data_IF_676867429099
#
_entry.id   IF_676867429099
#
_cell.length_a   1.000
_cell.length_b   1.000
_cell.length_c   1.000
_cell.angle_alpha   90.00
_cell.angle_beta   90.00
_cell.angle_gamma   90.00
#
_symmetry.space_group_name_H-M   'P 1'
#
loop_
_entity.id
_entity.type
_entity.pdbx_description
1 polymer ?
#
# COMPACT_ATOMS: atom_id res chain seq x y z
N UNK A 1 -12.10 -58.89 -23.69
CA UNK A 1 -11.89 -57.59 -22.85
C UNK A 1 -12.05 -56.19 -23.60
N UNK A 2 -13.31 -55.63 -23.63
CA UNK A 2 -13.79 -54.38 -23.76
C UNK A 2 -13.30 -53.42 -22.80
N UNK A 3 -12.18 -52.42 -23.68
CA UNK A 3 -12.00 -51.10 -22.36
C UNK A 3 -12.21 -49.83 -22.91
N UNK A 4 -13.10 -49.38 -22.36
CA UNK A 4 -14.00 -48.35 -22.15
C UNK A 4 -12.90 -46.99 -22.29
N UNK A 5 -12.75 -46.27 -23.12
CA UNK A 5 -12.13 -44.84 -22.86
C UNK A 5 -12.79 -44.07 -22.21
N UNK A 6 -12.46 -43.39 -20.98
CA UNK A 6 -13.33 -42.47 -20.21
C UNK A 6 -12.46 -41.04 -21.32
N UNK A 7 -12.86 -40.03 -22.03
CA UNK A 7 -12.77 -38.37 -22.36
C UNK A 7 -13.34 -38.30 -20.88
N UNK A 8 -12.07 -37.18 -20.17
CA UNK A 8 -12.48 -36.13 -19.14
C UNK A 8 -12.70 -34.87 -20.35
N UNK A 9 -14.56 -34.61 -20.28
CA UNK A 9 -14.79 -33.13 -20.43
C UNK A 9 -14.62 -32.17 -19.71
N UNK A 10 -13.34 -30.99 -20.43
CA UNK A 10 -13.63 -29.67 -19.53
C UNK A 10 -14.19 -29.02 -20.04
N UNK A 11 -14.79 -28.58 -18.93
CA UNK A 11 -16.44 -27.46 -18.94
C UNK A 11 -15.12 -25.97 -18.81
N UNK A 12 -15.78 -25.31 -20.44
CA UNK A 12 -14.82 -24.52 -20.22
C UNK A 12 -15.61 -23.19 -19.45
N UNK A 13 -15.65 -22.84 -18.43
CA UNK A 13 -16.14 -21.54 -17.81
C UNK A 13 -15.57 -20.66 -19.19
N UNK A 14 -16.90 -20.02 -19.26
CA UNK A 14 -17.13 -18.87 -20.37
C UNK A 14 -17.46 -17.22 -19.87
N UNK A 15 -16.47 -17.13 -18.82
CA UNK A 15 -16.53 -16.23 -18.05
C UNK A 15 -17.15 -14.73 -18.99
N UNK A 16 -17.94 -14.22 -18.99
CA UNK A 16 -18.59 -13.35 -19.89
C UNK A 16 -17.95 -12.06 -19.45
N UNK A 17 -17.00 -11.40 -19.71
CA UNK A 17 -16.73 -9.80 -19.29
C UNK A 17 -17.80 -9.00 -19.89
N UNK A 18 -18.61 -8.52 -18.92
CA UNK A 18 -19.53 -6.94 -19.38
C UNK A 18 -18.77 -6.23 -19.67
N UNK A 19 -18.49 -5.52 -21.13
CA UNK A 19 -17.61 -4.25 -21.64
C UNK A 19 -18.32 -3.26 -21.36
N UNK A 20 -18.22 -2.94 -19.82
CA UNK A 20 -18.55 -1.22 -19.11
C UNK A 20 -17.81 -0.15 -20.33
N UNK A 21 -19.01 0.51 -20.39
CA UNK A 21 -18.61 1.79 -20.92
C UNK A 21 -18.87 3.15 -21.02
N UNK A 22 -18.17 3.95 -20.23
CA UNK A 22 -18.60 5.19 -20.48
C UNK A 22 -19.29 5.71 -21.84
N UNK A 23 -19.95 6.93 -21.54
CA UNK A 23 -20.39 7.79 -22.75
C UNK A 23 -20.28 9.05 -22.49
N UNK A 24 -19.88 9.53 -23.33
CA UNK A 24 -19.45 11.85 -23.32
C UNK A 24 -20.25 11.88 -24.46
N UNK A 25 -21.16 12.39 -24.15
CA UNK A 25 -22.00 13.47 -25.68
C UNK A 25 -21.34 14.63 -25.11
N UNK A 26 -21.08 15.10 -26.77
CA UNK A 26 -20.76 16.53 -27.19
C UNK A 26 -21.69 17.57 -27.65
N UNK A 27 -21.30 18.57 -27.18
CA UNK A 27 -22.51 19.53 -27.49
C UNK A 27 -22.89 19.75 -29.68
N UNK A 28 -21.45 19.11 -29.81
CA UNK A 28 -22.36 19.35 -31.69
C UNK A 28 -22.74 17.73 -32.43
N UNK A 29 -23.03 17.24 -30.73
CA UNK A 29 -24.14 15.80 -30.75
C UNK A 29 -22.86 14.61 -31.30
N UNK A 30 -21.66 14.59 -31.18
CA UNK A 30 -20.71 13.59 -31.47
C UNK A 30 -20.80 13.01 -30.17
N UNK A 31 -20.79 11.29 -30.23
CA UNK A 31 -20.82 10.13 -28.98
C UNK A 31 -19.38 9.96 -28.64
N UNK A 32 -18.89 9.60 -27.84
CA UNK A 32 -17.47 9.14 -27.64
C UNK A 32 -17.76 7.97 -26.56
N UNK A 33 -17.36 6.67 -26.70
CA UNK A 33 -17.56 5.68 -25.68
C UNK A 33 -16.03 4.88 -25.11
N UNK A 34 -15.96 4.78 -24.43
CA UNK A 34 -14.81 4.49 -23.64
C UNK A 34 -15.14 4.50 -22.06
N UNK A 35 -13.65 4.36 -21.84
CA UNK A 35 -13.63 4.67 -19.71
C UNK A 35 -13.07 5.92 -19.69
N UNK A 36 -13.57 7.04 -19.15
CA UNK A 36 -13.33 7.91 -18.28
C UNK A 36 -12.31 7.82 -17.26
N UNK A 37 -11.31 8.65 -17.57
CA UNK A 37 -9.74 8.89 -16.92
C UNK A 37 -10.10 9.57 -16.21
N UNK A 38 -10.30 10.64 -15.90
CA UNK A 38 -9.94 11.76 -15.53
C UNK A 38 -10.40 12.64 -15.68
N UNK A 39 -10.63 14.06 -14.79
CA UNK A 39 -11.06 15.30 -15.08
C UNK A 39 -10.47 16.33 -14.62
N UNK A 40 -9.99 17.15 -15.04
CA UNK A 40 -8.38 17.65 -13.77
C UNK A 40 -8.47 19.49 -15.13
N UNK A 41 -8.69 20.33 -14.14
CA UNK A 41 -9.01 21.49 -15.41
C UNK A 41 -9.85 21.52 -15.96
N UNK A 42 -9.69 22.19 -17.46
CA UNK A 42 -10.54 22.39 -18.70
C UNK A 42 -10.43 20.87 -19.65
N UNK A 43 -9.77 20.13 -19.07
CA UNK A 43 -9.80 18.67 -19.72
C UNK A 43 -10.41 17.58 -19.74
N UNK A 44 -11.04 16.47 -20.12
CA UNK A 44 -11.46 15.22 -19.51
C UNK A 44 -10.78 14.78 -20.32
N UNK A 45 -10.11 13.22 -19.83
CA UNK A 45 -9.32 12.35 -20.20
C UNK A 45 -9.91 10.88 -20.32
N UNK A 46 -9.96 10.74 -21.25
CA UNK A 46 -10.28 9.25 -21.71
C UNK A 46 -9.82 8.16 -22.25
N UNK A 47 -10.09 6.86 -22.12
CA UNK A 47 -9.90 5.74 -22.61
C UNK A 47 -10.76 5.05 -23.36
N UNK A 48 -10.23 4.97 -25.24
CA UNK A 48 -10.75 4.09 -26.04
C UNK A 48 -10.45 3.07 -26.34
N UNK A 49 -11.43 2.30 -27.17
CA UNK A 49 -10.95 0.98 -28.27
C UNK A 49 -10.05 1.09 -29.18
N UNK A 50 -9.77 2.24 -29.57
CA UNK A 50 -9.01 2.81 -30.64
C UNK A 50 -7.92 3.50 -29.97
N UNK A 51 -7.76 4.13 -29.12
CA UNK A 51 -6.48 5.30 -28.02
C UNK A 51 -6.41 4.91 -26.70
N UNK A 52 -5.41 4.47 -26.19
CA UNK A 52 -4.96 4.52 -24.88
C UNK A 52 -5.17 5.85 -24.06
N UNK A 53 -5.02 6.72 -24.39
CA UNK A 53 -5.47 8.57 -24.14
C UNK A 53 -6.15 9.41 -25.08
N UNK A 54 -7.36 9.87 -24.81
CA UNK A 54 -7.92 10.72 -25.67
C UNK A 54 -8.25 12.28 -24.70
N UNK A 55 -8.04 13.28 -25.11
CA UNK A 55 -8.54 14.68 -24.40
C UNK A 55 -9.54 15.60 -24.76
N UNK A 56 -10.77 15.68 -24.38
CA UNK A 56 -11.76 16.07 -24.87
C UNK A 56 -11.83 17.58 -23.68
N UNK A 57 -11.59 18.26 -24.69
CA UNK A 57 -12.24 19.53 -23.79
C UNK A 57 -13.06 19.75 -23.28
N UNK A 58 -13.68 20.18 -21.21
CA UNK A 58 -14.31 20.42 -20.89
C UNK A 58 -15.71 20.65 -21.47
N UNK A 59 -15.61 22.17 -22.18
CA UNK A 59 -16.38 23.01 -22.30
C UNK A 59 -17.15 22.58 -23.72
N UNK A 60 -16.53 21.37 -24.24
CA UNK A 60 -17.32 21.07 -25.45
C UNK A 60 -18.22 19.76 -24.93
N UNK A 61 -18.33 19.53 -23.39
CA UNK A 61 -19.41 18.51 -23.63
C UNK A 61 -20.87 18.87 -22.97
N UNK A 62 -21.54 17.76 -23.58
CA UNK A 62 -22.82 18.35 -22.95
C UNK A 62 -23.47 17.74 -21.73
N UNK A 63 -23.07 16.19 -21.31
CA UNK A 63 -23.56 15.67 -21.03
C UNK A 63 -22.52 14.57 -20.78
N UNK A 64 -22.30 13.30 -19.54
CA UNK A 64 -21.40 12.18 -19.60
C UNK A 64 -22.61 11.28 -18.67
N UNK A 65 -22.06 10.05 -19.03
CA UNK A 65 -22.66 8.43 -18.60
C UNK A 65 -21.31 7.72 -17.99
N UNK A 66 -21.53 7.08 -16.63
CA UNK A 66 -20.52 5.65 -16.36
C UNK A 66 -20.95 4.42 -16.44
N UNK A 67 -20.74 3.73 -16.31
CA UNK A 67 -21.28 2.12 -15.98
C UNK A 67 -20.48 1.68 -14.84
N UNK A 68 -19.34 2.39 -14.18
CA UNK A 68 -18.62 2.25 -12.96
C UNK A 68 -18.68 3.70 -12.32
N UNK A 69 -18.96 3.51 -10.74
CA UNK A 69 -18.88 4.79 -10.37
C UNK A 69 -18.12 5.27 -10.30
N UNK A 70 -17.83 6.99 -10.23
CA UNK A 70 -16.81 7.36 -10.39
C UNK A 70 -16.99 8.79 -9.33
N UNK A 71 -16.09 9.04 -8.67
CA UNK A 71 -15.45 10.22 -7.53
C UNK A 71 -15.61 11.93 -8.61
N UNK A 72 -16.61 12.56 -7.69
CA UNK A 72 -16.47 13.76 -8.46
C UNK A 72 -16.76 15.04 -7.53
N UNK A 73 -14.96 15.72 -7.99
CA UNK A 73 -15.34 16.69 -6.71
C UNK A 73 -15.74 18.00 -7.39
N UNK A 74 -16.69 18.38 -6.63
CA UNK A 74 -17.30 20.16 -6.89
C UNK A 74 -16.54 21.27 -6.83
N UNK A 75 -16.65 22.35 -6.96
CA UNK A 75 -16.19 23.81 -6.88
C UNK A 75 -16.06 24.35 -5.43
N UNK A 76 -17.23 23.77 -4.57
CA UNK A 76 -16.79 24.17 -3.08
C UNK A 76 -16.66 22.93 -2.10
N UNK A 77 -15.38 22.07 -2.95
CA UNK A 77 -14.81 20.36 -2.54
C UNK A 77 -16.15 20.00 -2.02
N UNK A 78 -16.81 19.63 -2.24
CA UNK A 78 -17.92 18.81 -1.84
C UNK A 78 -17.23 17.28 -2.80
N UNK A 79 -17.18 16.22 -1.83
CA UNK A 79 -17.08 14.74 -2.80
C UNK A 79 -18.45 13.78 -3.00
N UNK A 80 -18.66 13.59 -4.24
CA UNK A 80 -19.50 13.01 -4.05
C UNK A 80 -19.14 11.32 -5.41
N UNK A 81 -19.99 10.20 -4.71
CA UNK A 81 -19.27 8.71 -5.24
C UNK A 81 -20.76 8.01 -5.76
N UNK A 82 -20.70 8.01 -7.24
CA UNK A 82 -21.47 7.44 -7.72
C UNK A 82 -21.48 7.30 -9.57
N UNK A 83 -22.80 6.77 -9.81
CA UNK A 83 -23.00 6.11 -11.58
C UNK A 83 -23.48 7.42 -11.66
N UNK A 84 -22.76 7.92 -12.86
CA UNK A 84 -22.96 9.33 -13.78
C UNK A 84 -24.08 9.03 -14.48
N UNK A 85 -25.16 9.34 -14.65
CA UNK A 85 -26.39 9.60 -15.10
C UNK A 85 -26.27 10.95 -16.42
N UNK A 86 -26.70 10.71 -17.23
CA UNK A 86 -26.61 11.92 -18.76
C UNK A 86 -28.03 12.87 -18.26
N UNK A 87 -27.87 13.97 -17.96
CA UNK A 87 -28.89 15.05 -17.45
C UNK A 87 -29.03 16.19 -18.99
N UNK A 88 -29.83 16.58 -19.19
CA UNK A 88 -30.04 17.70 -20.37
C UNK A 88 -29.55 18.83 -19.28
N UNK A 89 -29.04 19.66 -20.33
CA UNK A 89 -28.74 21.54 -19.97
C UNK A 89 -27.24 21.36 -19.82
N UNK A 90 -26.44 20.98 -19.95
CA UNK A 90 -25.10 20.84 -19.92
C UNK A 90 -24.74 20.47 -18.03
N UNK A 91 -25.63 19.58 -17.85
CA UNK A 91 -25.44 18.77 -16.47
C UNK A 91 -25.21 17.40 -16.65
N UNK A 92 -25.01 16.97 -15.42
CA UNK A 92 -24.91 15.29 -14.85
C UNK A 92 -25.98 14.77 -13.41
N UNK A 93 -26.57 13.57 -13.46
CA UNK A 93 -26.70 13.28 -12.31
C UNK A 93 -25.92 12.11 -11.78
N UNK A 94 -25.56 11.81 -10.36
CA UNK A 94 -24.93 10.40 -9.51
C UNK A 94 -26.18 10.38 -8.76
N UNK A 95 -26.25 8.82 -9.73
CA UNK A 95 -26.47 7.83 -8.80
C UNK A 95 -25.84 7.52 -7.50
N UNK A 96 -25.82 7.32 -6.20
CA UNK A 96 -25.12 7.13 -5.35
C UNK A 96 -25.82 5.81 -4.82
N UNK A 97 -24.97 4.78 -4.61
CA UNK A 97 -25.15 3.14 -4.50
C UNK A 97 -26.65 2.41 -5.00
N UNK A 98 -26.98 3.22 -6.01
CA UNK A 98 -27.90 2.72 -6.89
C UNK A 98 -29.38 3.04 -6.35
N UNK A 99 -29.38 3.87 -4.91
CA UNK A 99 -30.69 4.45 -4.50
C UNK A 99 -31.09 5.61 -4.79
N UNK A 100 -30.36 6.76 -4.87
CA UNK A 100 -30.45 8.18 -4.91
C UNK A 100 -30.31 8.55 -5.84
N UNK A 101 -30.74 9.27 -7.00
CA UNK A 101 -30.26 10.07 -7.83
C UNK A 101 -29.75 11.61 -7.31
N UNK A 102 -28.86 12.29 -7.67
CA UNK A 102 -28.36 13.49 -7.32
C UNK A 102 -29.75 14.42 -8.36
N UNK A 103 -29.55 15.68 -7.38
CA UNK A 103 -30.42 16.50 -8.29
C UNK A 103 -29.21 16.81 -9.88
N UNK A 104 -29.38 17.15 -10.54
CA UNK A 104 -29.20 17.52 -11.71
C UNK A 104 -27.46 18.60 -11.85
N UNK A 105 -26.10 18.17 -11.73
CA UNK A 105 -25.29 19.18 -11.45
C UNK A 105 -24.66 19.64 -12.71
N UNK A 106 -24.52 21.32 -12.73
CA UNK A 106 -24.24 21.38 -14.03
C UNK A 106 -22.76 21.37 -14.17
N UNK A 107 -22.18 21.20 -15.33
CA UNK A 107 -21.04 20.27 -15.41
C UNK A 107 -19.97 21.54 -15.13
N UNK A 108 -20.44 22.91 -15.48
CA UNK A 108 -19.97 24.17 -14.76
C UNK A 108 -19.07 23.99 -13.08
N UNK A 109 -19.89 23.43 -12.22
CA UNK A 109 -19.38 23.30 -10.91
C UNK A 109 -18.76 21.93 -10.47
N UNK A 110 -18.50 21.07 -11.63
CA UNK A 110 -17.84 20.17 -11.56
C UNK A 110 -16.06 20.33 -11.86
N UNK A 111 -15.41 20.44 -10.47
CA UNK A 111 -13.63 21.05 -10.65
C UNK A 111 -12.69 19.69 -11.33
N UNK A 112 -13.19 18.35 -10.42
CA UNK A 112 -12.62 17.01 -10.57
C UNK A 112 -13.76 15.77 -10.57
N UNK A 113 -12.53 14.69 -11.56
CA UNK A 113 -13.61 13.37 -11.75
C UNK A 113 -12.42 12.87 -11.51
N UNK A 114 -12.82 12.17 -10.94
CA UNK A 114 -11.48 10.99 -10.46
C UNK A 114 -10.17 11.11 -10.71
N UNK A 115 -9.86 12.13 -9.54
CA UNK A 115 -8.95 13.15 -9.19
C UNK A 115 -7.86 12.11 -9.06
N UNK A 116 -6.32 11.89 -9.65
CA UNK A 116 -5.44 11.22 -9.09
C UNK A 116 -4.84 11.45 -7.96
N UNK A 117 -5.04 10.69 -6.98
CA UNK A 117 -3.78 11.10 -5.32
C UNK A 117 -2.39 10.69 -5.41
N UNK A 118 -1.79 11.54 -5.83
CA UNK A 118 -0.39 11.68 -5.00
C UNK A 118 -0.09 11.63 -3.48
N UNK A 119 0.24 10.95 -3.30
CA UNK A 119 0.47 10.88 -1.51
C UNK A 119 1.32 10.43 -0.87
N UNK A 120 2.16 10.50 0.30
CA UNK A 120 3.53 10.25 0.73
C UNK A 120 3.74 10.81 1.98
N UNK A 121 4.53 10.13 2.73
CA UNK A 121 5.27 11.05 3.45
C UNK A 121 6.74 10.40 3.83
N UNK A 122 7.65 11.61 4.04
CA UNK A 122 8.96 11.18 4.17
C UNK A 122 9.39 11.40 5.89
N UNK A 123 9.68 10.22 6.82
CA UNK A 123 9.44 10.75 8.28
C UNK A 123 10.97 10.25 8.98
N UNK A 124 11.79 11.05 10.24
CA UNK A 124 12.88 11.07 9.95
C UNK A 124 12.54 10.87 12.11
N UNK A 125 13.10 10.08 12.56
CA UNK A 125 13.69 9.93 13.81
C UNK A 125 14.63 9.48 14.72
N UNK A 126 14.67 9.49 16.40
CA UNK A 126 16.21 9.27 16.24
C UNK A 126 16.45 9.81 18.28
N UNK A 127 17.35 9.13 18.66
CA UNK A 127 17.02 9.26 20.32
C UNK A 127 18.86 9.52 20.39
N UNK A 128 19.28 10.03 21.23
CA UNK A 128 20.92 10.53 21.73
C UNK A 128 20.89 10.28 23.24
N UNK A 129 21.63 9.33 23.93
CA UNK A 129 21.76 9.84 25.47
C UNK A 129 23.11 9.48 25.52
N UNK A 130 23.74 10.54 26.70
CA UNK A 130 25.00 9.78 27.26
C UNK A 130 24.98 9.67 28.63
N UNK A 131 26.06 9.31 29.56
CA UNK A 131 26.70 8.96 30.85
C UNK A 131 26.91 7.87 30.47
N UNK A 132 27.32 6.73 31.76
CA UNK A 132 27.52 5.47 31.69
C UNK A 132 27.42 4.34 30.35
N UNK A 133 26.29 4.41 29.84
CA UNK A 133 26.15 4.42 28.67
C UNK A 133 25.80 5.28 27.46
N UNK A 134 26.28 5.07 26.29
CA UNK A 134 25.91 6.27 25.25
C UNK A 134 25.26 5.07 24.51
N UNK A 135 24.08 5.96 24.09
CA UNK A 135 23.07 5.29 23.25
C UNK A 135 22.98 6.28 21.84
N UNK A 136 22.62 5.72 20.51
CA UNK A 136 22.47 6.38 19.38
C UNK A 136 21.22 5.52 18.67
N UNK A 137 20.22 5.84 18.34
CA UNK A 137 18.88 5.14 17.38
C UNK A 137 18.40 6.71 16.31
N UNK A 138 18.51 6.04 15.53
CA UNK A 138 18.00 6.58 13.88
C UNK A 138 17.05 5.62 13.42
N UNK A 139 15.76 6.34 12.71
CA UNK A 139 15.07 5.70 12.09
C UNK A 139 14.82 6.63 11.18
N UNK A 140 14.47 6.16 9.93
CA UNK A 140 14.43 7.11 8.64
C UNK A 140 13.26 5.88 7.95
N UNK A 141 12.02 6.89 7.67
CA UNK A 141 10.92 6.08 6.40
C UNK A 141 10.87 7.11 5.35
N UNK A 142 10.15 6.61 4.21
CA UNK A 142 9.22 7.13 3.47
C UNK A 142 8.60 6.31 2.53
N UNK A 143 7.09 6.70 2.26
CA UNK A 143 6.30 5.89 1.02
C UNK A 143 5.71 7.03 0.38
N UNK A 144 5.57 6.63 -1.15
CA UNK A 144 4.74 7.08 -1.73
C UNK A 144 3.55 6.39 -2.60
N UNK A 145 2.18 6.96 -2.68
CA UNK A 145 1.71 6.11 -3.41
C UNK A 145 0.94 7.07 -4.48
N UNK A 146 0.50 6.60 -5.43
CA UNK A 146 -0.55 7.24 -6.49
C UNK A 146 -1.30 6.25 -6.70
N UNK A 147 -2.86 6.85 -7.01
CA UNK A 147 -4.06 6.21 -7.10
C UNK A 147 -4.85 6.98 -7.91
N UNK A 148 -4.45 6.28 -8.97
CA UNK A 148 -5.98 6.14 -10.46
C UNK A 148 -7.08 5.95 -10.18
N UNK A 149 -7.77 6.13 -10.93
CA UNK A 149 -9.15 5.11 -10.78
C UNK A 149 -9.53 3.82 -10.86
N UNK A 150 -8.33 3.27 -11.69
CA UNK A 150 -8.74 1.56 -11.64
C UNK A 150 -7.17 0.95 -11.13
N UNK A 151 -6.24 1.77 -11.18
CA UNK A 151 -4.65 1.23 -10.48
C UNK A 151 -4.65 2.27 -9.25
N UNK A 152 -3.75 1.53 -8.60
CA UNK A 152 -3.05 1.77 -7.22
C UNK A 152 -1.31 1.50 -7.42
N UNK A 153 -0.33 2.14 -7.24
CA UNK A 153 0.80 1.77 -7.00
C UNK A 153 1.45 2.71 -5.23
N UNK A 154 1.89 1.53 -4.89
CA UNK A 154 2.65 2.05 -3.79
C UNK A 154 3.95 1.73 -3.50
N UNK A 155 4.78 2.59 -2.93
CA UNK A 155 5.97 2.46 -2.65
C UNK A 155 6.96 2.92 -1.13
N UNK A 156 7.68 1.99 -0.86
CA UNK A 156 7.98 2.81 0.70
C UNK A 156 8.97 1.96 0.81
N UNK A 157 10.14 2.76 1.53
CA UNK A 157 11.40 1.90 2.36
C UNK A 157 11.28 2.78 3.52
N UNK A 158 12.57 1.99 4.85
CA UNK A 158 13.00 1.97 5.86
C UNK A 158 14.31 2.04 6.22
N UNK A 159 14.82 2.46 7.37
CA UNK A 159 15.82 2.28 7.77
C UNK A 159 15.90 2.55 8.86
N UNK A 160 17.08 1.33 9.88
CA UNK A 160 16.72 1.51 11.31
C UNK A 160 18.14 1.19 11.58
N UNK A 161 18.82 1.96 12.22
CA UNK A 161 20.20 2.08 13.03
C UNK A 161 20.25 2.32 14.42
N UNK A 162 20.84 1.57 15.31
CA UNK A 162 20.85 2.18 16.79
C UNK A 162 21.98 1.45 17.27
N UNK A 163 23.29 1.84 18.13
CA UNK A 163 23.91 1.23 18.65
C UNK A 163 23.88 2.11 20.22
N UNK A 164 24.71 0.82 21.39
CA UNK A 164 25.21 1.10 22.77
C UNK A 164 26.45 1.13 22.81
N UNK A 165 27.29 2.47 23.74
CA UNK A 165 28.44 2.03 23.98
C UNK A 165 28.21 2.08 25.98
N UNK A 166 28.94 0.98 26.47
CA UNK A 166 28.59 0.23 27.66
C UNK A 166 29.97 0.86 28.66
N UNK A 167 30.06 1.64 29.34
CA UNK A 167 31.20 2.46 29.92
C UNK A 167 32.58 2.99 28.97
N UNK A 168 31.65 3.90 28.29
CA UNK A 168 33.02 4.86 27.67
C UNK A 168 33.70 5.45 28.24
N UNK A 169 34.88 5.60 27.47
CA UNK A 169 35.90 6.32 28.07
C UNK A 169 37.09 5.20 28.93
N UNK A 170 36.32 4.41 29.42
CA UNK A 170 37.22 3.40 30.07
C UNK A 170 38.07 2.03 29.01
N UNK A 171 39.09 1.47 29.68
CA UNK A 171 39.33 -0.14 28.96
C UNK A 171 38.77 -1.14 28.71
N UNK A 172 37.51 -1.01 29.49
CA UNK A 172 36.40 -1.77 29.47
C UNK A 172 35.26 -1.37 28.16
N UNK A 173 35.47 -0.46 27.91
CA UNK A 173 34.39 0.14 26.76
C UNK A 173 34.15 -0.82 26.05
N UNK A 174 32.38 -0.94 25.72
CA UNK A 174 32.17 -2.62 24.61
C UNK A 174 30.89 -1.58 23.86
N UNK A 175 31.00 -1.47 22.23
CA UNK A 175 29.88 -0.69 21.32
C UNK A 175 29.51 -2.21 21.46
N UNK A 176 28.02 -1.75 21.24
CA UNK A 176 27.09 -3.08 20.94
C UNK A 176 25.99 -2.38 20.03
N UNK A 177 25.78 -3.26 18.52
CA UNK A 177 24.74 -2.99 17.83
C UNK A 177 23.30 -3.52 18.20
N UNK A 178 22.43 -2.53 18.44
CA UNK A 178 21.13 -3.15 18.66
C UNK A 178 20.05 -2.97 18.00
N UNK A 179 20.16 -2.21 16.40
CA UNK A 179 19.65 -1.52 15.43
C UNK A 179 20.62 -1.85 14.07
N UNK A 180 20.41 -2.55 12.78
CA UNK A 180 20.88 -2.38 11.35
C UNK A 180 19.85 -2.83 10.51
N UNK A 181 18.90 -2.44 10.17
CA UNK A 181 18.19 -3.17 9.18
C UNK A 181 17.75 -2.06 8.52
N UNK A 182 16.93 -2.35 7.21
CA UNK A 182 16.20 -2.08 6.11
C UNK A 182 15.21 -2.80 5.37
N UNK A 183 14.27 -1.94 4.82
CA UNK A 183 13.15 -2.78 4.07
C UNK A 183 12.57 -1.69 3.03
N UNK A 184 12.70 -2.26 1.56
CA UNK A 184 12.02 -1.29 0.69
C UNK A 184 10.93 -2.28 -0.22
N UNK A 185 9.60 -1.99 -0.20
CA UNK A 185 8.64 -2.42 -0.71
C UNK A 185 8.02 -1.38 -1.89
N UNK A 186 7.39 -2.18 -2.95
CA UNK A 186 6.24 -1.85 -4.25
C UNK A 186 5.23 -2.79 -3.59
N UNK A 187 4.22 -2.42 -4.35
CA UNK A 187 2.63 -2.93 -4.73
C UNK A 187 2.23 -1.91 -6.06
N UNK A 188 2.03 -3.06 -6.75
CA UNK A 188 0.84 -2.14 -7.45
C UNK A 188 -0.60 -3.36 -7.62
N UNK A 189 -1.77 -2.47 -7.68
CA UNK A 189 -2.69 -3.04 -7.68
C UNK A 189 -3.86 -2.32 -9.06
N UNK A 190 -4.46 -3.32 -9.78
CA UNK A 190 -5.55 -3.14 -10.25
C UNK A 190 -7.16 -3.66 -9.75
N UNK A 191 -7.65 -2.59 -10.01
CA UNK A 191 -9.45 -2.76 -9.13
C UNK A 191 -10.18 -3.01 -10.62
N UNK A 192 -10.77 -4.07 -10.46
CA UNK A 192 -11.50 -4.60 -11.15
C UNK A 192 -12.80 -4.27 -10.84
N UNK A 193 -13.09 -3.97 -9.98
CA UNK A 193 -14.66 -3.13 -9.22
C UNK A 193 -13.92 -2.24 -8.00
N UNK A 194 -14.97 -1.52 -7.97
CA UNK A 194 -14.71 -0.39 -6.64
C UNK A 194 -14.19 -0.80 -5.41
N UNK A 195 -14.13 -2.65 -5.36
CA UNK A 195 -13.86 -2.78 -4.22
C UNK A 195 -12.71 -4.17 -4.49
N UNK A 196 -12.92 -5.00 -5.37
CA UNK A 196 -12.12 -6.21 -5.63
C UNK A 196 -10.86 -5.76 -6.15
N UNK A 197 -9.75 -5.94 -6.34
CA UNK A 197 -8.21 -5.94 -6.98
C UNK A 197 -8.05 -6.91 -7.05
N UNK A 198 -6.83 -7.19 -8.18
CA UNK A 198 -5.74 -8.21 -7.72
C UNK A 198 -4.75 -7.18 -7.43
N UNK A 199 -3.12 -8.26 -7.24
CA UNK A 199 -2.02 -6.98 -6.93
C UNK A 199 -1.23 -7.76 -7.01
N UNK A 200 0.23 -7.02 -7.00
CA UNK A 200 1.22 -7.85 -7.76
C UNK A 200 2.71 -7.04 -6.49
N UNK A 201 2.69 -7.54 -5.75
CA UNK A 201 4.00 -6.67 -4.92
C UNK A 201 5.57 -7.44 -4.49
N UNK A 202 6.37 -6.83 -4.46
CA UNK A 202 8.02 -6.91 -4.03
C UNK A 202 8.59 -6.58 -2.56
N UNK A 203 9.38 -7.16 -1.70
CA UNK A 203 9.69 -6.39 -0.45
C UNK A 203 11.14 -7.65 -0.36
N UNK A 204 11.98 -6.15 0.09
CA UNK A 204 13.63 -6.59 -0.21
C UNK A 204 13.41 -5.98 1.90
N UNK A 205 14.17 -6.89 2.22
CA UNK A 205 14.43 -6.51 3.92
C UNK A 205 15.68 -7.35 4.20
N UNK A 206 16.55 -6.54 4.51
CA UNK A 206 18.16 -7.12 5.68
C UNK A 206 17.59 -6.76 7.08
N UNK A 207 18.60 -7.87 7.89
CA UNK A 207 18.75 -7.54 9.22
C UNK A 207 19.00 -8.09 9.67
N UNK A 208 20.77 -7.46 10.20
CA UNK A 208 21.89 -7.60 10.87
C UNK A 208 21.96 -8.33 11.99
N UNK A 209 20.71 -8.07 13.07
CA UNK A 209 20.95 -8.68 14.08
C UNK A 209 19.94 -10.35 14.09
N UNK A 210 19.63 -10.32 13.26
CA UNK A 210 18.48 -11.37 12.59
C UNK A 210 19.91 -13.01 11.93
N UNK A 211 20.70 -12.02 11.34
CA UNK A 211 21.96 -12.57 10.40
C UNK A 211 21.22 -12.98 9.05
N UNK A 212 19.76 -12.15 8.40
CA UNK A 212 19.44 -11.92 7.35
C UNK A 212 20.21 -11.01 7.00
N UNK A 213 20.62 -11.56 5.54
CA UNK A 213 21.31 -10.55 4.86
C UNK A 213 20.59 -10.12 3.50
N UNK A 214 19.71 -10.93 3.14
CA UNK A 214 18.55 -10.47 1.95
C UNK A 214 17.35 -11.30 2.49
N UNK A 215 16.33 -10.80 2.43
CA UNK A 215 15.18 -12.03 2.38
C UNK A 215 14.29 -10.89 1.15
N UNK A 216 14.12 -11.52 0.02
CA UNK A 216 13.29 -11.21 -1.06
C UNK A 216 11.80 -11.82 -1.26
N UNK A 217 10.76 -11.62 -1.33
CA UNK A 217 9.47 -11.91 -1.34
C UNK A 217 8.74 -11.26 -2.53
N UNK A 218 8.12 -11.68 -3.57
CA UNK A 218 7.70 -11.49 -4.81
C UNK A 218 6.37 -12.33 -4.84
N UNK A 219 5.74 -11.56 -5.17
CA UNK A 219 4.09 -12.12 -4.57
C UNK A 219 2.91 -11.36 -5.64
N UNK A 220 1.40 -12.29 -5.57
CA UNK A 220 0.16 -11.45 -6.69
C UNK A 220 -0.70 -12.24 -5.82
N UNK A 221 -1.53 -11.58 -6.02
CA UNK A 221 -2.81 -12.38 -5.40
C UNK A 221 -4.10 -11.14 -5.41
N UNK A 222 -5.21 -11.73 -4.52
CA UNK A 222 -6.33 -10.49 -4.40
C UNK A 222 -6.48 -9.72 -3.49
N UNK A 223 -7.16 -8.62 -3.26
CA UNK A 223 -7.23 -7.49 -2.22
C UNK A 223 -9.21 -7.17 -2.51
N UNK A 224 -9.39 -7.12 -1.48
CA UNK A 224 -10.90 -6.15 -0.53
C UNK A 224 -10.72 -4.92 0.12
N UNK A 225 -11.15 -4.15 -0.66
CA UNK A 225 -11.11 -2.62 -0.03
C UNK A 225 -12.54 -2.73 0.62
N UNK A 226 -12.56 -2.21 1.84
CA UNK A 226 -13.76 -2.23 2.70
C UNK A 226 -14.20 -0.73 2.73
N UNK A 227 -13.23 0.17 3.10
CA UNK A 227 -13.36 1.38 2.96
C UNK A 227 -12.40 2.02 2.24
N UNK A 228 -12.29 3.01 1.50
CA UNK A 228 -11.48 3.83 0.77
C UNK A 228 -11.97 5.38 0.85
N UNK A 229 -11.98 6.16 1.75
CA UNK A 229 -12.23 7.78 1.54
C UNK A 229 -10.88 8.26 2.34
N UNK A 230 -10.87 9.24 2.39
CA UNK A 230 -10.10 10.67 2.85
C UNK A 230 -10.02 10.30 4.91
N UNK A 231 -11.15 9.84 5.31
CA UNK A 231 -10.87 9.54 6.72
C UNK A 231 -10.63 8.20 7.13
N UNK A 232 -10.75 7.30 6.14
CA UNK A 232 -10.98 5.79 6.58
C UNK A 232 -10.52 4.61 5.85
N UNK A 233 -9.94 4.17 5.59
CA UNK A 233 -9.04 3.16 4.77
C UNK A 233 -8.91 2.02 5.46
N UNK A 234 -9.54 0.82 4.41
CA UNK A 234 -9.44 -0.58 5.13
C UNK A 234 -9.49 -1.62 4.18
N UNK A 235 -8.47 -2.76 4.03
CA UNK A 235 -8.26 -3.47 3.01
C UNK A 235 -7.59 -4.85 3.61
N UNK A 236 -8.02 -5.52 3.23
CA UNK A 236 -7.26 -7.16 3.05
C UNK A 236 -6.40 -7.67 1.71
N UNK A 237 -5.68 -8.07 2.13
CA UNK A 237 -5.04 -9.02 0.96
C UNK A 237 -4.61 -10.30 1.22
N UNK A 238 -4.74 -11.24 0.57
CA UNK A 238 -4.14 -12.63 0.45
C UNK A 238 -3.57 -12.66 -1.23
N UNK A 239 -3.04 -14.05 -1.12
CA UNK A 239 -2.28 -14.61 -2.34
C UNK A 239 -1.04 -15.34 -2.15
N UNK A 240 -0.35 -16.28 -2.59
CA UNK A 240 1.00 -16.71 -2.88
C UNK A 240 2.15 -15.98 -3.14
N UNK A 241 3.43 -16.05 -2.36
CA UNK A 241 4.45 -15.08 -2.47
C UNK A 241 5.65 -16.36 -2.54
N UNK A 242 6.78 -15.69 -3.46
CA UNK A 242 7.89 -16.64 -3.30
C UNK A 242 9.10 -16.03 -2.82
N UNK A 243 9.25 -16.69 -1.60
CA UNK A 243 10.30 -16.32 -1.05
C UNK A 243 11.87 -16.69 -0.92
N UNK A 244 12.58 -15.74 -0.87
CA UNK A 244 13.79 -16.01 -0.82
C UNK A 244 14.43 -15.59 0.59
N UNK A 245 14.87 -16.45 1.34
CA UNK A 245 15.59 -15.94 2.62
C UNK A 245 17.41 -16.36 2.27
N UNK A 246 18.22 -14.93 2.79
CA UNK A 246 19.69 -15.76 2.74
C UNK A 246 20.39 -15.14 3.81
N UNK A 247 20.81 -15.51 4.31
CA UNK A 247 21.72 -15.40 5.56
C UNK A 247 23.25 -14.52 5.29
N UNK A 248 23.55 -14.38 6.47
CA UNK A 248 25.14 -13.99 6.52
C UNK A 248 26.04 -15.04 6.79
N UNK A 249 26.84 -15.28 6.06
CA UNK A 249 28.05 -16.67 6.41
C UNK A 249 28.61 -16.91 7.75
N UNK A 250 28.69 -15.62 8.23
CA UNK A 250 29.35 -15.41 9.91
C UNK A 250 28.18 -14.91 10.56
N UNK A 251 27.48 -15.55 11.54
CA UNK A 251 26.34 -14.97 12.23
C UNK A 251 26.97 -13.50 13.01
N UNK A 252 26.05 -12.51 13.54
CA UNK A 252 26.16 -11.50 14.30
C UNK A 252 26.93 -12.08 15.26
N UNK A 253 27.71 -11.90 16.30
CA UNK A 253 27.85 -11.67 17.66
C UNK A 253 28.22 -13.07 18.19
N UNK A 254 28.58 -13.88 17.40
CA UNK A 254 28.89 -15.42 17.63
C UNK A 254 30.09 -15.42 18.66
N UNK A 255 30.75 -14.48 19.04
CA UNK A 255 31.84 -14.80 20.15
C UNK A 255 31.06 -14.52 21.77
N UNK A 256 30.05 -13.58 21.66
CA UNK A 256 29.17 -13.91 22.47
C UNK A 256 28.49 -14.60 23.48
N UNK A 257 27.62 -15.66 22.43
CA UNK A 257 26.67 -16.71 22.94
C UNK A 257 27.69 -17.90 23.01
N UNK A 258 28.82 -17.95 23.01
CA UNK A 258 29.70 -19.34 23.02
C UNK A 258 29.39 -20.56 22.36
N UNK A 259 28.11 -20.42 21.25
CA UNK A 259 27.69 -21.56 20.77
C UNK A 259 26.71 -20.73 19.54
N UNK A 260 27.32 -21.28 18.59
CA UNK A 260 27.81 -20.67 17.44
C UNK A 260 26.65 -21.77 16.53
N UNK A 261 26.20 -22.37 17.05
CA UNK A 261 26.12 -23.58 15.78
C UNK A 261 26.73 -24.20 14.34
N UNK A 262 26.80 -25.36 14.73
CA UNK A 262 27.92 -26.49 13.35
C UNK A 262 27.61 -25.67 12.33
N UNK A 263 28.01 -24.04 12.02
CA UNK A 263 28.58 -23.70 10.58
C UNK A 263 27.43 -22.32 10.01
N UNK A 264 27.59 -22.44 9.26
CA UNK A 264 26.48 -21.04 8.30
C UNK A 264 25.22 -21.46 8.19
N UNK A 265 24.14 -20.68 8.54
CA UNK A 265 23.07 -20.70 8.57
C UNK A 265 22.34 -20.72 6.83
N UNK A 266 22.16 -22.18 6.20
CA UNK A 266 21.79 -22.63 5.41
C UNK A 266 20.34 -21.57 4.87
N UNK A 267 20.40 -20.84 3.49
CA UNK A 267 19.77 -20.33 2.65
C UNK A 267 18.65 -21.44 2.25
N UNK A 268 17.14 -20.24 2.58
CA UNK A 268 16.06 -21.05 2.12
C UNK A 268 15.21 -20.02 1.05
N UNK A 269 13.87 -21.15 0.11
CA UNK A 269 13.62 -20.58 -0.75
C UNK A 269 11.74 -21.29 -0.81
N UNK A 270 11.10 -20.60 -1.25
CA UNK A 270 9.64 -21.33 -1.54
C UNK A 270 8.45 -20.56 -1.56
N UNK A 271 7.54 -21.17 -1.57
CA UNK A 271 6.16 -20.73 -1.86
C UNK A 271 5.59 -20.43 -0.66
N UNK A 272 5.32 -19.42 0.08
CA UNK A 272 4.83 -18.92 0.87
C UNK A 272 3.02 -18.49 1.01
N UNK A 273 2.48 -18.95 1.89
CA UNK A 273 1.22 -17.87 1.73
C UNK A 273 1.43 -16.64 2.38
N UNK A 274 0.89 -15.55 2.01
CA UNK A 274 0.52 -14.47 2.32
C UNK A 274 -0.69 -13.68 2.65
N UNK A 275 -0.81 -12.87 3.59
CA UNK A 275 -1.72 -12.12 4.16
C UNK A 275 -1.35 -10.76 4.38
N UNK A 276 -2.30 -10.08 4.67
CA UNK A 276 -2.14 -8.37 4.84
C UNK A 276 -3.05 -7.47 5.04
N UNK A 277 -3.05 -6.90 6.25
CA UNK A 277 -4.14 -5.76 6.60
C UNK A 277 -3.72 -4.62 6.69
N UNK A 278 -4.83 -3.66 5.83
CA UNK A 278 -4.06 -2.34 6.31
C UNK A 278 -5.29 -1.45 6.47
N UNK A 279 -5.00 -0.84 7.23
CA UNK A 279 -5.50 0.61 8.08
C UNK A 279 -5.64 1.48 8.23
N UNK A 280 -6.37 2.46 8.19
CA UNK A 280 -6.22 4.18 9.06
C UNK A 280 -7.16 4.83 9.13
N UNK A 281 -7.62 5.35 10.04
CA UNK A 281 -8.58 6.48 10.07
C UNK A 281 -8.20 7.64 10.58
N UNK A 282 -8.41 8.47 10.33
CA UNK A 282 -8.45 10.07 11.00
C UNK A 282 -9.61 10.33 12.37
N UNK A 283 -9.21 11.01 13.58
CA UNK A 283 -10.57 10.70 14.68
C UNK A 283 -10.28 12.33 14.77
N UNK A 284 -11.20 12.66 15.38
CA UNK A 284 -11.34 14.10 16.19
C UNK A 284 -11.44 14.92 15.26
N UNK A 285 -11.78 15.31 14.22
CA UNK A 285 -12.06 16.05 13.50
C UNK A 285 -10.55 16.36 12.63
N UNK A 286 -9.57 14.73 12.38
CA UNK A 286 -8.45 14.91 11.60
C UNK A 286 -7.75 15.46 12.69
N UNK A 287 -7.55 15.63 13.91
CA UNK A 287 -6.67 15.87 14.55
C UNK A 287 -5.67 14.78 14.94
N UNK A 288 -5.88 13.74 14.82
CA UNK A 288 -5.12 12.42 14.82
C UNK A 288 -5.37 11.22 13.52
N UNK A 289 -4.32 10.98 13.09
CA UNK A 289 -4.77 9.92 12.52
C UNK A 289 -3.98 8.40 12.83
N UNK A 290 -4.71 7.25 13.29
CA UNK A 290 -4.43 6.34 13.89
C UNK A 290 -4.23 5.23 12.67
N UNK A 291 -3.21 4.15 12.57
CA UNK A 291 -3.31 3.53 11.59
C UNK A 291 -2.60 2.07 12.44
N UNK A 292 -2.61 0.86 11.28
CA UNK A 292 -2.51 -0.38 11.85
C UNK A 292 -1.77 -0.96 10.05
N UNK A 293 -0.61 -1.35 9.82
CA UNK A 293 -0.64 -2.41 8.81
C UNK A 293 -0.23 -3.71 9.87
N UNK A 294 -0.61 -4.71 9.17
CA UNK A 294 -0.29 -6.39 9.43
C UNK A 294 0.07 -7.30 8.46
N UNK A 295 1.18 -7.86 7.99
CA UNK A 295 1.71 -8.71 7.35
C UNK A 295 2.08 -9.90 7.78
N UNK A 296 1.44 -11.14 6.83
CA UNK A 296 2.45 -12.84 7.49
C UNK A 296 2.61 -13.21 6.35
N UNK A 297 3.52 -14.21 6.23
CA UNK A 297 3.79 -15.02 5.61
C UNK A 297 4.09 -16.26 6.11
N UNK A 298 4.06 -17.42 5.40
CA UNK A 298 3.52 -18.47 6.28
C UNK A 298 4.11 -19.55 5.00
N UNK A 299 4.90 -20.39 5.22
CA UNK A 299 5.47 -21.32 4.72
C UNK A 299 6.20 -22.52 5.71
N UNK A 300 7.49 -23.22 5.41
CA UNK A 300 8.56 -23.88 6.69
C UNK A 300 8.20 -22.96 7.88
N UNK A 301 8.33 -21.43 7.83
CA UNK A 301 8.31 -21.11 8.96
C UNK A 301 7.26 -19.94 8.89
N UNK A 302 7.08 -18.85 9.62
CA UNK A 302 6.10 -17.97 9.82
C UNK A 302 6.45 -16.74 9.89
N UNK A 303 6.37 -15.38 9.42
CA UNK A 303 6.69 -14.00 9.95
C UNK A 303 5.65 -13.58 9.80
N UNK A 304 5.66 -12.32 10.68
CA UNK A 304 4.59 -11.78 11.13
C UNK A 304 4.73 -10.51 11.28
N UNK A 305 5.09 -9.24 10.42
CA UNK A 305 5.24 -7.88 10.78
C UNK A 305 3.79 -7.06 11.42
N UNK A 306 3.96 -6.38 12.31
CA UNK A 306 2.64 -5.64 12.34
C UNK A 306 3.06 -4.03 13.27
N UNK A 307 2.68 -2.72 12.37
CA UNK A 307 3.33 -1.74 12.95
C UNK A 307 1.63 -1.12 12.94
N UNK A 308 1.81 -0.47 14.10
CA UNK A 308 0.45 -0.03 15.28
C UNK A 308 0.93 1.33 15.69
N UNK A 309 0.16 2.83 15.05
CA UNK A 309 0.93 3.58 15.86
C UNK A 309 -0.07 4.87 15.44
N UNK A 310 0.20 6.33 15.77
CA UNK A 310 -0.60 7.55 15.41
C UNK A 310 0.44 8.64 14.77
N UNK A 311 -0.49 9.37 14.08
CA UNK A 311 0.24 10.34 13.43
C UNK A 311 -0.60 11.61 13.87
N UNK A 312 0.05 12.68 14.54
CA UNK A 312 -0.45 14.03 15.03
C UNK A 312 0.06 15.31 13.67
N UNK A 313 -0.66 15.86 12.44
CA UNK A 313 -0.47 16.69 12.14
C UNK A 313 -0.57 17.88 12.57
N UNK A 314 0.64 18.63 12.87
CA UNK A 314 1.30 19.48 13.05
C UNK A 314 0.88 20.85 12.67
N UNK A 315 1.84 21.41 11.43
CA UNK A 315 1.30 22.19 10.70
C UNK A 315 1.84 22.08 9.09
N UNK A 316 1.46 22.54 7.97
CA UNK A 316 1.49 22.51 6.89
C UNK A 316 2.22 21.34 6.90
N UNK A 317 1.81 20.03 6.53
CA UNK A 317 2.50 18.65 6.58
C UNK A 317 3.59 18.34 7.19
N UNK A 318 3.95 19.24 8.21
CA UNK A 318 4.62 18.54 9.19
C UNK A 318 3.69 17.68 10.10
N UNK A 319 4.38 16.42 10.30
CA UNK A 319 3.26 15.60 11.34
C UNK A 319 4.60 14.88 12.66
N UNK A 320 3.45 14.10 13.51
CA UNK A 320 4.61 13.88 14.96
C UNK A 320 4.14 12.66 14.53
N UNK A 321 4.94 11.47 14.10
CA UNK A 321 4.52 10.26 14.50
C UNK A 321 5.27 9.27 15.87
N UNK A 322 3.89 8.22 16.09
CA UNK A 322 4.69 7.85 17.28
C UNK A 322 4.07 6.26 16.78
N UNK A 323 4.92 4.83 16.78
CA UNK A 323 4.58 3.93 16.28
C UNK A 323 5.37 2.71 17.27
N UNK A 324 4.91 1.57 16.95
CA UNK A 324 5.25 0.19 17.67
C UNK A 324 5.19 -1.06 16.46
N UNK A 325 6.49 -1.19 16.16
CA UNK A 325 6.55 -2.43 14.93
C UNK A 325 6.77 -3.69 16.18
N UNK A 326 6.04 -4.65 15.81
CA UNK A 326 6.55 -5.84 16.34
C UNK A 326 6.46 -6.77 15.17
N UNK A 327 8.00 -7.57 14.80
CA UNK A 327 7.97 -8.58 14.00
C UNK A 327 8.81 -10.03 14.90
N UNK A 328 7.67 -11.11 14.29
CA UNK A 328 7.85 -12.26 15.03
C UNK A 328 8.49 -13.29 13.78
N UNK A 329 9.27 -13.89 13.63
CA UNK A 329 9.70 -15.32 13.26
C UNK A 329 9.73 -16.65 13.90
N UNK A 330 8.78 -17.37 13.45
CA UNK A 330 8.71 -18.97 14.10
C UNK A 330 10.17 -19.43 14.09
N UNK A 331 11.12 -19.16 13.28
CA UNK A 331 12.32 -20.39 13.12
C UNK A 331 13.31 -19.00 13.05
N UNK A 332 13.86 -18.23 14.03
CA UNK A 332 15.15 -17.24 14.04
C UNK A 332 16.38 -17.95 13.72
N UNK A 333 17.29 -17.19 13.49
CA UNK A 333 18.32 -17.62 13.60
C UNK A 333 19.11 -18.57 15.33
N UNK A 334 20.36 -19.31 15.30
CA UNK A 334 20.20 -19.88 16.62
C UNK A 334 20.71 -19.11 17.21
N UNK A 335 20.16 -18.88 19.02
CA UNK A 335 20.21 -18.15 19.63
C UNK A 335 19.59 -16.90 19.40
N UNK A 336 19.07 -16.25 18.56
CA UNK A 336 18.08 -15.24 18.33
C UNK A 336 16.63 -15.51 18.91
N UNK A 337 15.83 -14.49 19.50
CA UNK A 337 14.52 -14.47 20.33
C UNK A 337 13.41 -14.29 18.85
N UNK A 338 12.97 -15.29 19.10
CA UNK A 338 11.05 -15.08 17.96
C UNK A 338 10.66 -13.59 17.68
N UNK A 339 10.76 -12.53 18.57
CA UNK A 339 10.12 -11.62 18.66
C UNK A 339 10.72 -10.39 18.94
N UNK A 340 10.60 -9.60 17.99
CA UNK A 340 11.90 -8.10 18.13
C UNK A 340 10.37 -6.88 18.37
N UNK A 341 10.66 -6.23 19.19
CA UNK A 341 9.88 -4.69 19.30
C UNK A 341 10.27 -3.99 19.46
N UNK A 342 10.27 -3.11 18.64
CA UNK A 342 10.86 -1.27 18.51
C UNK A 342 10.05 -0.44 18.75
N UNK A 343 10.17 0.78 19.40
CA UNK A 343 9.12 1.87 19.47
C UNK A 343 10.03 2.77 19.02
N UNK A 344 9.19 3.43 17.71
CA UNK A 344 9.58 4.46 17.03
C UNK A 344 9.16 6.07 17.23
N UNK A 345 9.60 6.94 17.51
CA UNK A 345 9.35 8.38 17.46
C UNK A 345 9.71 9.36 16.29
N UNK A 346 8.95 9.59 15.32
CA UNK A 346 9.34 10.28 14.70
C UNK A 346 8.67 11.70 14.28
N UNK A 347 9.69 12.76 13.36
CA UNK A 347 8.88 14.06 12.80
C UNK A 347 9.11 14.05 10.82
N UNK A 348 7.56 14.00 10.13
CA UNK A 348 8.07 14.29 9.38
C UNK A 348 6.84 14.82 8.18
N UNK A 349 6.93 14.87 7.21
CA UNK A 349 6.34 15.78 6.12
C UNK A 349 5.57 14.61 5.25
N UNK A 350 3.88 15.46 5.40
CA UNK A 350 3.07 14.50 4.63
C UNK A 350 3.03 14.90 3.31
N UNK A 351 2.78 14.73 2.08
CA UNK A 351 1.88 15.29 1.22
C UNK A 351 0.51 14.54 0.41
#
# INVERSE_FOLDING_TARGET
MKSTHYLPLAAFLSVSFSIYADEVLLKNGDKISGTILSKSGSVLEMKTPYAEKIVIKWDAIDTLSSDIPMNVTLKDKQELTGLAGSSQNNSMTLKSNGVYDTQPIPLTEVAEINKKFFSGSANFGGGLSGGNTERQNYHADANALVRGRDDKVALGGQYNYGDSTDNPNTPESRNILNARNWQLYGTYSHYFTPKWYGYAHGLFTNDRLQDIRLRSAFGVGAGYQFFESEDLNLSLEAGPDYVNLDFYDFPFDCSRVGNCGNGPLQDRSGIAGRWAFNYDQFIWNRAVQLFHTHEGLIADDLFIRSRTGFRVPIWNGIQFTNEIQVDYLSKPAPGKENVDTRYLFSIGYGW
#
